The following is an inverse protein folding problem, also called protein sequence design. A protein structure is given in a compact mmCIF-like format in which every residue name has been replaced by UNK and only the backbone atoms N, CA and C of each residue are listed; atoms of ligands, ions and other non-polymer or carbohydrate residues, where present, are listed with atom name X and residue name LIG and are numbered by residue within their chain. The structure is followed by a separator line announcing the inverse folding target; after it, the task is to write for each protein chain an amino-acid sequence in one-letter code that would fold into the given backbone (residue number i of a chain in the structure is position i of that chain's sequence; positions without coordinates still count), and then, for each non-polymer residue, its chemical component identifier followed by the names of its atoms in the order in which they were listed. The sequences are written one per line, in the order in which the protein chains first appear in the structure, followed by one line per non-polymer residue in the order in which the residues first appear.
data_IF_887127290375
#
_entry.id   IF_887127290375
#
_cell.length_a   1.000
_cell.length_b   1.000
_cell.length_c   1.000
_cell.angle_alpha   90.00
_cell.angle_beta   90.00
_cell.angle_gamma   90.00
#
_symmetry.space_group_name_H-M   'P 1'
#
loop_
_entity.id
_entity.type
_entity.pdbx_description
1 polymer ?
#
# COMPACT_ATOMS: atom_id res chain seq x y z
N UNK A 1 -31.06 15.52 -12.62
CA UNK A 1 -29.98 16.64 -12.06
C UNK A 1 -28.85 15.62 -12.31
N UNK A 2 -27.75 15.72 -12.99
CA UNK A 2 -26.73 14.90 -12.87
C UNK A 2 -25.65 15.41 -11.37
N UNK A 3 -25.55 14.33 -10.53
CA UNK A 3 -24.59 14.84 -9.53
C UNK A 3 -23.74 16.07 -9.38
N UNK A 4 -23.48 16.56 -9.38
CA UNK A 4 -22.08 17.40 -9.54
C UNK A 4 -20.94 17.16 -8.83
N UNK A 5 -20.09 16.15 -8.88
CA UNK A 5 -18.97 15.05 -8.03
C UNK A 5 -18.00 16.09 -8.05
N UNK A 6 -17.77 16.15 -6.72
CA UNK A 6 -16.56 17.47 -6.23
C UNK A 6 -15.52 16.60 -6.48
N UNK A 7 -13.98 18.01 -6.69
CA UNK A 7 -13.21 16.75 -7.10
C UNK A 7 -12.93 16.47 -5.90
N UNK A 8 -12.82 15.74 -4.63
CA UNK A 8 -12.54 15.52 -3.60
C UNK A 8 -12.87 13.98 -4.09
N UNK A 9 -14.30 14.03 -4.14
CA UNK A 9 -14.65 12.46 -4.34
C UNK A 9 -14.09 12.24 -6.10
N UNK A 10 -13.93 12.83 -6.55
CA UNK A 10 -13.24 12.23 -8.18
C UNK A 10 -12.02 11.52 -7.55
N UNK A 11 -10.92 12.59 -6.78
CA UNK A 11 -9.51 12.04 -6.10
C UNK A 11 -9.86 10.57 -5.24
N UNK A 12 -10.81 10.78 -4.96
CA UNK A 12 -11.36 9.84 -4.32
C UNK A 12 -11.53 8.50 -4.53
N UNK A 13 -12.36 8.18 -5.67
CA UNK A 13 -12.70 7.16 -6.56
C UNK A 13 -11.33 6.73 -7.17
N UNK A 14 -10.89 7.53 -7.78
CA UNK A 14 -9.54 7.48 -8.86
C UNK A 14 -8.65 6.08 -7.80
N UNK A 15 -7.93 6.86 -6.20
CA UNK A 15 -7.49 5.92 -5.24
C UNK A 15 -8.07 4.91 -5.10
N UNK A 16 -9.70 4.54 -4.71
CA UNK A 16 -10.35 3.38 -4.59
C UNK A 16 -10.32 2.60 -5.72
N UNK A 17 -11.18 2.68 -6.71
CA UNK A 17 -10.65 1.76 -8.07
C UNK A 17 -10.03 0.97 -8.37
N UNK A 18 -8.21 2.05 -8.37
CA UNK A 18 -7.39 0.95 -8.82
C UNK A 18 -7.11 0.77 -7.43
N UNK A 19 -6.81 0.30 -6.47
CA UNK A 19 -6.90 0.35 -5.30
C UNK A 19 -8.06 -1.38 -5.36
N UNK A 20 -9.09 -1.23 -5.70
CA UNK A 20 -9.88 -2.27 -5.64
C UNK A 20 -9.32 -3.53 -6.87
N UNK A 21 -8.49 -2.74 -8.26
CA UNK A 21 -8.40 -3.82 -9.15
C UNK A 21 -7.03 -4.65 -7.97
N UNK A 22 -6.09 -3.95 -7.36
CA UNK A 22 -5.19 -4.60 -6.22
C UNK A 22 -5.76 -5.42 -5.94
N UNK A 23 -7.02 -5.23 -4.90
CA UNK A 23 -7.05 -6.02 -3.75
C UNK A 23 -7.48 -7.20 -4.18
N UNK A 24 -8.66 -7.02 -5.54
CA UNK A 24 -8.93 -8.40 -6.48
C UNK A 24 -8.02 -9.40 -6.81
N UNK A 25 -6.90 -9.06 -7.04
CA UNK A 25 -5.81 -10.01 -7.08
C UNK A 25 -4.92 -10.46 -5.80
N UNK A 26 -4.94 -9.83 -4.67
CA UNK A 26 -4.72 -10.37 -3.61
C UNK A 26 -5.39 -10.82 -2.32
N UNK A 27 -7.06 -10.94 -2.77
CA UNK A 27 -7.35 -11.37 -1.63
C UNK A 27 -7.89 -12.73 -1.17
N UNK A 28 -7.25 -13.64 -2.52
CA UNK A 28 -7.50 -15.15 -2.48
C UNK A 28 -5.86 -15.41 -2.80
N UNK A 29 -5.18 -14.91 -2.61
CA UNK A 29 -3.38 -14.99 -2.51
C UNK A 29 -3.31 -16.21 -1.26
N UNK A 30 -2.73 -17.05 -1.56
CA UNK A 30 -2.48 -18.01 -0.43
C UNK A 30 -1.27 -18.13 0.82
N UNK A 31 -0.55 -16.94 0.21
CA UNK A 31 0.36 -16.29 1.08
C UNK A 31 -0.44 -15.59 2.11
N UNK A 32 -1.13 -14.85 1.86
CA UNK A 32 -2.13 -13.89 2.61
C UNK A 32 -3.37 -14.96 3.35
N UNK A 33 -3.42 -16.11 3.28
CA UNK A 33 -4.76 -16.48 4.02
C UNK A 33 -3.84 -17.25 5.34
N UNK A 34 -2.45 -16.92 5.07
CA UNK A 34 -1.61 -17.41 6.46
C UNK A 34 -2.12 -16.75 7.91
N UNK A 35 -2.41 -17.85 8.54
CA UNK A 35 -3.42 -17.74 10.10
C UNK A 35 -1.89 -16.59 11.00
N UNK A 36 -0.69 -16.68 10.36
CA UNK A 36 0.64 -15.81 10.78
C UNK A 36 0.18 -14.29 10.45
N UNK A 37 -0.39 -14.09 9.44
CA UNK A 37 -0.70 -12.76 8.76
C UNK A 37 -1.78 -11.76 9.13
N UNK A 38 -1.92 -10.97 9.94
CA UNK A 38 -2.80 -10.01 9.20
C UNK A 38 -3.16 -8.82 8.36
N UNK A 39 -4.37 -8.83 8.16
CA UNK A 39 -3.81 -7.49 6.69
C UNK A 39 -5.41 -6.66 6.97
N UNK A 40 -4.87 -5.28 6.90
CA UNK A 40 -5.75 -4.27 7.62
C UNK A 40 -6.17 -3.42 6.70
N UNK A 41 -7.22 -3.50 6.28
CA UNK A 41 -7.84 -2.45 5.00
C UNK A 41 -7.61 -0.73 5.80
N UNK A 42 -7.45 0.11 4.69
CA UNK A 42 -7.10 1.27 5.27
C UNK A 42 -8.28 2.42 4.22
N UNK A 43 -9.83 2.56 4.84
CA UNK A 43 -10.38 3.47 4.06
C UNK A 43 -10.31 5.00 3.83
N UNK A 44 -10.77 5.28 2.45
CA UNK A 44 -10.67 6.88 2.15
C UNK A 44 -11.71 7.31 2.95
N UNK A 45 -11.23 8.56 3.50
CA UNK A 45 -12.15 9.56 4.60
C UNK A 45 -13.59 10.16 4.00
N UNK A 46 -13.40 10.27 2.11
CA UNK A 46 -14.30 10.66 1.65
C UNK A 46 -14.92 9.99 0.91
N UNK A 47 -14.44 8.63 0.12
CA UNK A 47 -15.45 7.44 -0.11
C UNK A 47 -15.98 6.60 1.05
N UNK A 48 -15.12 6.60 2.27
CA UNK A 48 -15.15 5.16 2.70
C UNK A 48 -15.07 4.05 2.30
N UNK A 49 -14.42 3.73 1.46
CA UNK A 49 -13.98 2.53 0.41
C UNK A 49 -12.59 2.52 0.44
N UNK A 50 -11.70 1.30 0.57
CA UNK A 50 -10.01 0.52 0.49
C UNK A 50 -9.52 1.49 -0.43
N UNK A 51 -8.59 1.97 0.12
CA UNK A 51 -7.29 2.75 -0.92
C UNK A 51 -5.94 2.03 -0.46
N UNK A 52 -6.02 1.53 0.40
CA UNK A 52 -4.19 0.39 0.99
C UNK A 52 -4.61 -0.52 1.63
N UNK A 53 -4.09 -1.07 2.05
CA UNK A 53 -3.87 -2.19 2.85
C UNK A 53 -2.46 -2.21 3.53
N UNK A 54 -2.31 -2.90 4.49
CA UNK A 54 -1.31 -3.38 5.68
C UNK A 54 -1.24 -4.37 6.26
N UNK A 55 -0.24 -5.41 5.61
CA UNK A 55 -0.01 -6.76 5.89
C UNK A 55 0.75 -6.75 7.00
N UNK A 56 0.84 -7.02 7.88
CA UNK A 56 1.75 -7.33 9.75
C UNK A 56 2.30 -9.18 9.46
N UNK A 57 3.22 -9.21 9.99
CA UNK A 57 3.44 -10.39 9.90
C UNK A 57 5.15 -10.38 11.29
N UNK A 58 4.58 -10.28 12.79
CA UNK A 58 5.61 -10.05 13.71
C UNK A 58 5.34 -8.89 13.57
N UNK A 59 7.16 -8.71 13.95
CA UNK A 59 7.50 -7.12 14.05
C UNK A 59 6.83 -6.25 12.71
N UNK A 60 7.46 -7.67 11.25
CA UNK A 60 7.06 -7.06 10.03
C UNK A 60 5.70 -6.08 9.59
N UNK A 61 5.96 -5.46 9.00
CA UNK A 61 4.86 -4.55 7.71
C UNK A 61 5.29 -4.36 6.55
N UNK A 62 4.15 -4.73 5.97
CA UNK A 62 4.36 -4.26 4.32
C UNK A 62 2.73 -3.57 3.91
N UNK A 63 2.98 -2.30 3.12
CA UNK A 63 1.71 -1.68 2.88
C UNK A 63 1.69 -1.41 1.41
N UNK A 64 0.25 -1.51 0.49
CA UNK A 64 0.52 -0.95 -0.44
C UNK A 64 -0.78 -0.10 -0.16
N UNK A 65 -0.41 0.86 -1.67
CA UNK A 65 -1.13 2.35 -1.33
C UNK A 65 -1.53 2.70 -2.45
N UNK A 66 -2.47 3.37 -3.10
CA UNK A 66 -3.06 4.13 -4.15
C UNK A 66 -2.90 5.50 -4.26
N UNK A 67 -2.77 6.31 -5.02
CA UNK A 67 -2.53 8.07 -5.10
C UNK A 67 -3.22 8.57 -6.11
N UNK A 68 -3.37 9.88 -6.22
CA UNK A 68 -4.65 10.14 -7.43
C UNK A 68 -3.52 10.34 -8.78
N UNK A 69 -3.71 9.93 -9.22
CA UNK A 69 -2.95 9.77 -10.82
C UNK A 69 -2.83 11.16 -11.93
N UNK A 70 -4.48 11.31 -11.72
CA UNK A 70 -4.91 12.16 -12.41
C UNK A 70 -5.38 13.95 -11.66
N UNK A 71 -4.86 15.09 -11.92
CA UNK A 71 -5.50 16.19 -11.78
C UNK A 71 -7.02 16.18 -11.56
N UNK A 72 -8.08 16.42 -10.76
CA UNK A 72 -9.28 15.80 -10.36
C UNK A 72 -10.26 16.71 -11.62
N UNK A 73 -9.92 18.36 -11.79
CA UNK A 73 -10.37 19.08 -12.60
C UNK A 73 -9.79 19.23 -13.99
N UNK A 74 -8.67 19.20 -14.10
CA UNK A 74 -8.05 19.73 -15.29
C UNK A 74 -7.82 18.19 -16.01
N UNK A 75 -7.89 17.04 -15.73
CA UNK A 75 -7.29 15.68 -15.68
C UNK A 75 -6.33 15.63 -16.11
N UNK A 76 -4.94 16.20 -16.03
CA UNK A 76 -3.67 15.92 -16.16
C UNK A 76 -3.19 15.38 -15.44
N UNK A 77 -2.27 14.23 -16.09
CA UNK A 77 -1.52 13.04 -15.07
C UNK A 77 -0.50 14.14 -14.44
N UNK A 78 -0.41 13.92 -13.17
CA UNK A 78 0.04 14.60 -12.02
C UNK A 78 1.06 13.04 -11.64
N UNK A 79 0.74 11.93 -11.43
CA UNK A 79 0.98 11.22 -10.76
C UNK A 79 1.36 10.05 -11.62
N UNK A 80 2.70 9.57 -12.20
CA UNK A 80 2.49 8.76 -13.47
C UNK A 80 2.61 7.19 -12.50
N UNK A 81 2.83 7.13 -11.58
CA UNK A 81 3.63 5.89 -10.68
C UNK A 81 2.30 5.93 -9.52
N UNK A 82 1.27 5.62 -9.41
CA UNK A 82 0.21 6.02 -8.45
C UNK A 82 -0.05 4.43 -7.49
N UNK A 83 0.82 3.75 -7.43
CA UNK A 83 0.79 2.71 -6.67
C UNK A 83 2.30 2.68 -5.64
N UNK A 84 2.06 2.82 -4.77
CA UNK A 84 3.23 2.41 -3.78
C UNK A 84 3.31 1.55 -2.64
N UNK A 85 4.49 0.84 -2.58
CA UNK A 85 4.66 -0.45 -2.20
C UNK A 85 5.57 0.33 -1.31
N UNK A 86 5.47 -0.26 0.45
CA UNK A 86 6.30 0.13 1.15
C UNK A 86 7.01 -1.23 2.28
N UNK A 87 7.69 -1.49 3.22
CA UNK A 87 8.15 -2.70 3.49
C UNK A 87 9.14 -2.21 4.75
N UNK A 88 9.21 -2.58 5.96
CA UNK A 88 9.74 -2.45 7.59
C UNK A 88 9.49 -2.87 8.59
N UNK A 89 10.45 -2.80 9.46
CA UNK A 89 10.24 -3.34 10.11
C UNK A 89 9.78 -2.34 11.70
N UNK A 90 8.77 -3.01 12.54
CA UNK A 90 8.27 -1.80 13.74
C UNK A 90 9.19 -1.52 14.31
N UNK A 91 10.55 -1.81 14.89
CA UNK A 91 11.20 -1.11 15.87
C UNK A 91 12.29 -0.26 15.00
N UNK A 92 11.89 -0.44 13.25
CA UNK A 92 13.35 0.26 12.28
C UNK A 92 13.52 1.23 12.84
N UNK A 93 12.64 2.05 13.28
CA UNK A 93 12.73 3.91 13.90
C UNK A 93 13.03 4.11 14.69
N UNK A 94 14.10 4.04 15.07
CA UNK A 94 14.98 4.11 16.29
C UNK A 94 14.87 6.30 16.19
N UNK A 95 13.97 6.80 16.41
CA UNK A 95 13.60 8.07 16.31
C UNK A 95 14.89 8.49 17.54
N UNK A 96 16.47 8.27 17.64
CA UNK A 96 16.70 9.46 18.18
C UNK A 96 16.82 10.63 18.58
N UNK A 97 16.48 11.22 19.58
CA UNK A 97 16.41 12.54 19.80
C UNK A 97 16.97 13.70 18.72
N UNK A 98 16.43 14.31 17.83
CA UNK A 98 16.77 14.82 16.87
C UNK A 98 16.48 14.52 15.58
N UNK A 99 16.74 15.55 14.19
CA UNK A 99 15.59 15.33 13.00
C UNK A 99 16.59 14.59 11.88
N UNK A 100 16.93 13.40 12.48
CA UNK A 100 17.63 11.83 11.52
C UNK A 100 16.71 11.20 11.10
N UNK A 101 16.81 11.18 9.61
CA UNK A 101 16.31 10.96 8.69
C UNK A 101 16.06 9.10 8.86
N UNK A 102 15.52 8.30 9.47
CA UNK A 102 16.17 7.24 9.70
C UNK A 102 16.46 6.15 8.31
N UNK A 103 17.55 5.29 9.06
CA UNK A 103 18.50 4.71 7.94
C UNK A 103 17.64 4.11 6.68
N UNK A 104 17.79 4.88 5.44
CA UNK A 104 17.06 4.43 4.36
C UNK A 104 17.34 2.65 3.86
N UNK A 105 18.40 1.97 4.55
CA UNK A 105 18.38 0.61 4.57
C UNK A 105 17.47 -0.45 5.60
N UNK A 106 16.59 0.25 5.86
CA UNK A 106 15.24 -1.08 6.71
C UNK A 106 13.94 -0.27 6.09
N UNK A 107 13.66 0.57 5.23
CA UNK A 107 12.55 0.69 4.78
C UNK A 107 12.57 0.72 2.96
N UNK A 108 11.94 -0.37 3.01
CA UNK A 108 12.10 -0.85 1.12
C UNK A 108 10.77 -0.11 0.55
N UNK A 109 11.03 0.74 -0.56
CA UNK A 109 10.26 1.69 -1.16
C UNK A 109 9.90 1.56 -2.82
N UNK A 110 9.14 0.98 -3.46
CA UNK A 110 9.36 1.34 -4.66
C UNK A 110 7.41 1.71 -4.78
N UNK A 111 7.81 2.40 -5.88
CA UNK A 111 6.44 2.75 -6.67
C UNK A 111 6.29 1.93 -8.05
N UNK A 112 5.15 1.85 -8.68
CA UNK A 112 4.50 1.33 -9.91
C UNK A 112 3.55 2.23 -10.73
N UNK A 113 3.59 2.39 -12.09
CA UNK A 113 2.57 2.51 -12.57
C UNK A 113 1.86 1.43 -12.99
N UNK A 114 1.57 -0.20 -12.99
CA UNK A 114 0.58 -1.23 -13.29
C UNK A 114 0.34 -1.78 -11.96
N UNK A 115 -0.68 -2.22 -11.84
CA UNK A 115 -1.20 -3.48 -11.16
C UNK A 115 -0.51 -4.58 -10.86
N UNK A 116 0.02 -4.88 -11.99
CA UNK A 116 0.57 -6.39 -11.79
C UNK A 116 1.82 -6.06 -11.16
N UNK A 117 2.52 -5.32 -11.60
CA UNK A 117 4.16 -5.72 -11.52
C UNK A 117 3.68 -4.92 -9.87
N UNK A 118 3.28 -4.38 -9.30
CA UNK A 118 3.02 -3.95 -8.35
C UNK A 118 2.84 -5.04 -7.11
N UNK A 119 1.58 -6.17 -7.80
CA UNK A 119 1.05 -7.22 -6.71
C UNK A 119 2.33 -8.17 -6.33
N UNK A 120 3.14 -8.49 -7.80
CA UNK A 120 4.11 -9.05 -7.49
C UNK A 120 5.55 -8.60 -6.55
N UNK A 121 5.49 -7.62 -6.45
CA UNK A 121 6.32 -6.88 -5.80
C UNK A 121 6.15 -6.77 -4.22
N UNK A 122 4.63 -6.45 -3.84
CA UNK A 122 4.30 -6.38 -2.93
C UNK A 122 4.32 -8.01 -2.30
N UNK A 123 3.68 -9.06 -3.17
CA UNK A 123 3.59 -10.45 -2.87
C UNK A 123 5.31 -11.01 -2.44
N UNK A 124 6.26 -10.74 -3.20
CA UNK A 124 7.29 -10.91 -2.67
C UNK A 124 7.93 -10.48 -1.73
N UNK A 125 7.37 -9.30 -1.13
CA UNK A 125 8.44 -8.87 0.04
C UNK A 125 7.18 -9.45 1.03
N UNK A 126 6.19 -9.79 1.02
CA UNK A 126 5.80 -10.94 2.24
C UNK A 126 6.17 -12.37 2.38
N UNK A 127 6.53 -12.73 1.32
CA UNK A 127 7.03 -14.16 1.30
C UNK A 127 8.69 -14.27 1.43
N UNK A 128 9.34 -13.09 1.36
CA UNK A 128 10.88 -13.24 2.09
C UNK A 128 11.07 -12.90 3.42
N UNK A 129 9.49 -12.29 4.13
CA UNK A 129 9.75 -12.21 5.34
C UNK A 129 8.96 -13.20 6.29
N UNK A 130 7.82 -13.75 5.43
CA UNK A 130 7.14 -15.03 6.19
C UNK A 130 8.58 -16.56 6.17
N UNK A 131 9.87 -15.89 5.44
CA UNK A 131 10.61 -17.19 5.53
C UNK A 131 11.79 -16.76 6.78
N UNK A 132 11.75 -15.63 6.87
CA UNK A 132 12.80 -15.18 7.59
C UNK A 132 11.93 -15.06 9.02
N UNK A 133 11.01 -15.09 9.71
CA UNK A 133 10.40 -15.39 10.70
C UNK A 133 10.37 -16.89 11.32
N UNK A 134 10.10 -17.68 9.75
CA UNK A 134 10.17 -19.40 10.36
C UNK A 134 11.92 -19.73 10.80
N UNK A 135 12.96 -18.97 10.36
CA UNK A 135 14.34 -19.29 10.92
C UNK A 135 14.93 -19.26 12.68
N UNK A 136 14.01 -18.18 12.76
CA UNK A 136 13.82 -17.30 14.37
C UNK A 136 13.20 -18.62 15.30
N UNK A 137 12.67 -19.80 15.36
CA UNK A 137 11.68 -20.57 15.87
C UNK A 137 12.61 -21.81 16.18
#
# INVERSE_FOLDING_TARGET
MAKDISPAEIAANQKCDLFALIFQQIKHNPLLLNENLEMVLEDNPVSNKPEATIVKAGSFRASIRTYVAKHPVSGEIINNLPIMISSWREDSFHLKEGCETPPIEKLNNKAFENVEDSVKFFLSQIELISRENKQEV
#
